data_IF_120455371445
#
_entry.id   IF_120455371445
#
_cell.length_a   1.000
_cell.length_b   1.000
_cell.length_c   1.000
_cell.angle_alpha   90.00
_cell.angle_beta   90.00
_cell.angle_gamma   90.00
#
_symmetry.space_group_name_H-M   'P 1'
#
loop_
_entity.id
_entity.type
_entity.pdbx_description
1 polymer ?
#
# COMPACT_ATOMS: atom_id res chain seq x y z
N UNK A 1 -40.22 -11.33 -24.83
CA UNK A 1 -38.87 -11.10 -24.47
C UNK A 1 -38.79 -11.50 -22.88
N UNK A 2 -38.10 -12.87 -22.87
CA UNK A 2 -37.82 -13.39 -21.84
C UNK A 2 -36.81 -12.74 -21.01
N UNK A 3 -37.29 -11.94 -20.09
CA UNK A 3 -36.89 -11.44 -18.72
C UNK A 3 -35.58 -12.18 -18.27
N UNK A 4 -34.59 -12.68 -18.82
CA UNK A 4 -33.71 -13.33 -17.78
C UNK A 4 -33.41 -12.46 -16.42
N UNK A 5 -34.16 -13.00 -15.42
CA UNK A 5 -33.60 -12.58 -13.88
C UNK A 5 -32.26 -13.16 -13.47
N UNK A 6 -31.11 -12.23 -13.49
CA UNK A 6 -29.80 -12.70 -13.27
C UNK A 6 -30.28 -12.98 -11.79
N UNK A 7 -30.20 -14.11 -11.40
CA UNK A 7 -29.89 -14.69 -10.34
C UNK A 7 -28.77 -14.30 -9.20
N UNK A 8 -28.56 -13.79 -8.26
CA UNK A 8 -27.48 -13.63 -7.30
C UNK A 8 -26.39 -14.12 -7.49
N UNK A 9 -25.06 -14.34 -7.58
CA UNK A 9 -24.15 -15.40 -7.69
C UNK A 9 -23.82 -14.96 -6.46
N UNK A 10 -24.09 -15.81 -5.48
CA UNK A 10 -23.57 -15.68 -4.11
C UNK A 10 -22.44 -16.23 -3.76
N UNK A 11 -20.95 -16.33 -3.51
CA UNK A 11 -19.93 -17.02 -3.35
C UNK A 11 -19.41 -17.03 -2.03
N UNK A 12 -19.43 -17.88 -1.27
CA UNK A 12 -19.17 -18.04 0.05
C UNK A 12 -17.33 -17.96 0.07
N UNK A 13 -16.58 -17.17 0.65
CA UNK A 13 -15.29 -17.12 1.03
C UNK A 13 -14.78 -18.10 2.10
N UNK A 14 -14.19 -19.22 1.65
CA UNK A 14 -13.40 -20.02 2.66
C UNK A 14 -12.11 -19.95 3.60
N UNK A 15 -11.54 -19.82 4.09
CA UNK A 15 -9.67 -20.27 4.56
C UNK A 15 -9.87 -18.46 5.43
N UNK A 16 -10.63 -17.51 5.55
CA UNK A 16 -10.79 -15.89 6.15
C UNK A 16 -11.79 -15.93 7.20
N UNK A 17 -11.68 -14.98 8.24
CA UNK A 17 -12.96 -14.82 9.00
C UNK A 17 -13.15 -13.34 9.22
N UNK A 18 -14.55 -12.86 8.61
CA UNK A 18 -14.62 -11.73 9.26
C UNK A 18 -13.93 -10.36 8.99
N UNK A 19 -13.48 -10.30 7.92
CA UNK A 19 -12.50 -9.41 7.11
C UNK A 19 -12.93 -8.50 5.86
N UNK A 20 -13.04 -7.25 6.00
CA UNK A 20 -13.24 -6.37 4.71
C UNK A 20 -12.50 -6.81 3.64
N UNK A 21 -12.78 -6.96 2.38
CA UNK A 21 -12.33 -7.22 0.85
C UNK A 21 -12.22 -6.06 0.56
N UNK A 22 -10.54 -5.37 -0.05
CA UNK A 22 -10.89 -3.96 -0.20
C UNK A 22 -9.96 -4.60 -1.70
N UNK A 23 -10.72 -3.75 -2.84
CA UNK A 23 -10.40 -3.76 -4.18
C UNK A 23 -8.20 -3.19 -3.68
N UNK A 24 -7.29 -3.76 -4.85
CA UNK A 24 -5.96 -3.53 -4.53
C UNK A 24 -6.08 -2.57 -6.08
N UNK A 25 -5.48 -1.31 -5.95
CA UNK A 25 -5.36 -0.21 -6.73
C UNK A 25 -4.75 -1.13 -8.31
N UNK A 26 -4.66 -0.55 -8.97
CA UNK A 26 -4.18 -1.01 -10.91
C UNK A 26 -4.51 -2.60 -10.96
N UNK A 27 -4.96 -2.80 -10.10
CA UNK A 27 -6.24 -4.28 -10.73
C UNK A 27 -7.61 -4.18 -10.42
N UNK A 28 -8.55 -4.98 -11.22
CA UNK A 28 -9.75 -4.89 -11.26
C UNK A 28 -10.72 -6.26 -10.89
N UNK A 29 -9.48 -7.07 -10.66
CA UNK A 29 -9.88 -8.87 -10.39
C UNK A 29 -9.07 -9.21 -9.05
N UNK A 30 -8.65 -8.35 -7.92
CA UNK A 30 -7.87 -8.86 -7.09
C UNK A 30 -8.17 -7.98 -5.90
N UNK A 31 -8.36 -8.56 -4.66
CA UNK A 31 -8.71 -7.74 -3.74
C UNK A 31 -7.67 -8.16 -2.22
N UNK A 32 -7.77 -7.59 -1.00
CA UNK A 32 -6.76 -7.95 0.15
C UNK A 32 -7.87 -7.53 1.05
N UNK A 33 -7.41 -8.70 2.05
CA UNK A 33 -7.95 -8.29 3.46
C UNK A 33 -6.87 -8.69 4.60
N UNK A 34 -6.79 -7.62 5.64
CA UNK A 34 -6.31 -7.58 6.73
C UNK A 34 -6.93 -8.70 7.75
N UNK A 35 -6.12 -9.29 8.52
CA UNK A 35 -6.59 -9.99 9.83
C UNK A 35 -5.72 -10.00 10.44
N UNK A 36 -6.52 -9.75 11.83
CA UNK A 36 -5.67 -9.99 13.22
C UNK A 36 -6.43 -10.62 14.29
N UNK A 37 -5.95 -11.61 15.77
CA UNK A 37 -6.65 -11.89 16.62
C UNK A 37 -7.51 -11.14 17.39
N UNK A 38 -7.42 -9.59 17.70
CA UNK A 38 -7.38 -9.10 18.93
C UNK A 38 -7.73 -7.84 18.31
N UNK A 39 -6.73 -7.02 17.65
CA UNK A 39 -7.03 -5.50 18.05
C UNK A 39 -6.53 -5.00 16.79
N UNK A 40 -6.49 -4.30 15.50
CA UNK A 40 -6.95 -3.61 14.10
C UNK A 40 -5.84 -2.71 14.34
N UNK A 41 -5.01 -2.15 14.60
CA UNK A 41 -3.86 -1.23 14.52
C UNK A 41 -3.32 -1.20 13.17
N UNK A 42 -2.59 0.69 12.98
CA UNK A 42 -1.78 0.21 11.61
C UNK A 42 -0.54 0.30 12.24
N UNK A 43 0.81 0.16 10.87
CA UNK A 43 1.91 -0.20 10.83
C UNK A 43 2.81 0.36 12.31
N UNK A 44 2.60 1.70 12.56
CA UNK A 44 2.90 2.28 13.19
C UNK A 44 2.65 2.15 14.88
N UNK A 45 1.11 1.96 14.86
CA UNK A 45 0.82 1.94 16.20
C UNK A 45 1.30 0.73 16.82
N UNK A 46 1.59 -0.56 16.06
CA UNK A 46 2.26 -1.82 16.19
C UNK A 46 3.46 -1.69 16.58
N UNK A 47 4.20 -0.39 15.98
CA UNK A 47 5.47 -0.46 16.44
C UNK A 47 5.70 0.15 17.68
N UNK A 48 4.77 1.55 18.16
CA UNK A 48 4.33 2.12 19.50
C UNK A 48 4.23 0.30 20.49
N UNK A 49 3.69 -0.07 20.15
CA UNK A 49 2.87 -1.33 21.16
C UNK A 49 4.45 -2.13 21.60
N UNK A 50 4.81 -2.43 20.54
CA UNK A 50 6.35 -3.32 20.47
C UNK A 50 7.47 -2.69 21.84
N UNK A 51 7.42 -0.80 21.13
CA UNK A 51 8.20 0.30 21.69
C UNK A 51 7.85 0.31 23.33
N UNK A 52 6.71 0.03 23.90
CA UNK A 52 6.39 0.15 24.98
C UNK A 52 6.30 -0.99 25.73
N UNK A 53 7.27 -2.36 25.04
CA UNK A 53 7.48 -3.22 25.54
C UNK A 53 6.24 -4.76 25.52
N UNK A 54 5.14 -4.01 24.93
CA UNK A 54 3.96 -5.28 24.90
C UNK A 54 3.94 -5.74 23.76
N UNK A 55 3.69 -7.00 23.86
CA UNK A 55 3.15 -7.93 23.05
C UNK A 55 2.61 -7.84 21.48
N UNK A 56 2.86 -7.10 19.78
CA UNK A 56 1.86 -7.51 19.44
C UNK A 56 1.62 -8.71 18.51
N UNK A 57 0.28 -8.87 18.55
CA UNK A 57 -0.10 -10.38 18.15
C UNK A 57 0.32 -10.81 16.97
N UNK A 58 0.52 -9.76 15.88
CA UNK A 58 0.55 -9.98 14.09
C UNK A 58 -0.51 -9.50 13.57
N UNK A 59 -0.02 -9.03 12.51
CA UNK A 59 -1.25 -9.18 11.29
C UNK A 59 -0.59 -10.06 9.92
N UNK A 60 -1.80 -10.37 9.31
CA UNK A 60 -2.01 -11.01 8.05
C UNK A 60 -2.50 -10.22 6.91
N UNK A 61 -2.14 -10.89 6.16
CA UNK A 61 -3.15 -9.88 4.96
C UNK A 61 -2.79 -10.99 3.61
N UNK A 62 -4.21 -11.54 3.17
CA UNK A 62 -4.76 -12.50 2.46
C UNK A 62 -5.29 -11.61 0.99
N UNK A 63 -4.86 -12.22 -0.18
CA UNK A 63 -5.58 -11.97 -1.36
C UNK A 63 -6.47 -12.70 -2.00
N UNK A 64 -7.47 -12.15 -2.71
CA UNK A 64 -8.78 -12.74 -3.14
C UNK A 64 -8.70 -12.39 -4.21
N UNK A 65 -9.21 -13.68 -5.55
CA UNK A 65 -9.26 -13.35 -6.95
C UNK A 65 -10.38 -13.25 -7.00
N UNK A 66 -11.00 -12.73 -7.56
CA UNK A 66 -12.33 -12.63 -8.44
C UNK A 66 -12.25 -13.08 -9.76
N UNK A 67 -13.54 -13.77 -10.29
CA UNK A 67 -14.55 -13.97 -9.08
C UNK A 67 -15.12 -14.70 -8.68
N UNK A 68 -14.02 -16.19 -8.78
CA UNK A 68 -14.34 -17.60 -8.01
C UNK A 68 -14.05 -17.45 -6.36
N UNK A 69 -13.60 -16.23 -6.08
CA UNK A 69 -13.03 -16.57 -4.37
C UNK A 69 -11.94 -17.09 -3.90
N UNK A 70 -10.88 -17.32 -4.79
CA UNK A 70 -9.88 -18.37 -4.54
C UNK A 70 -9.34 -16.91 -3.38
N UNK A 71 -8.73 -17.64 -2.29
CA UNK A 71 -8.29 -17.14 -1.27
C UNK A 71 -6.55 -17.19 -0.95
N UNK A 72 -5.58 -16.43 -1.36
CA UNK A 72 -4.11 -16.80 -1.11
C UNK A 72 -3.93 -16.20 -0.39
N UNK A 73 -3.35 -17.03 0.69
CA UNK A 73 -2.63 -16.34 2.31
C UNK A 73 -0.98 -16.72 2.31
N UNK A 74 -0.19 -15.72 1.65
CA UNK A 74 0.91 -15.95 1.31
C UNK A 74 1.79 -16.54 2.86
N UNK A 75 1.50 -15.50 4.02
CA UNK A 75 2.28 -15.58 5.13
C UNK A 75 1.50 -16.08 6.45
N UNK A 76 2.21 -16.86 7.46
CA UNK A 76 1.43 -16.54 8.40
C UNK A 76 1.24 -15.47 9.23
N UNK A 77 0.25 -15.88 10.39
CA UNK A 77 0.36 -14.93 11.15
C UNK A 77 1.33 -15.25 12.51
N UNK A 78 2.40 -13.77 12.55
CA UNK A 78 3.42 -14.15 13.98
C UNK A 78 3.59 -12.95 14.52
N UNK A 79 3.41 -13.17 15.90
CA UNK A 79 3.33 -11.99 16.88
C UNK A 79 4.24 -10.91 16.53
N UNK A 80 4.35 -9.90 16.83
CA UNK A 80 5.58 -9.22 16.33
C UNK A 80 5.68 -8.76 14.97
N UNK A 81 5.12 -9.33 14.37
CA UNK A 81 5.21 -9.38 12.67
C UNK A 81 4.32 -8.71 12.14
N UNK A 82 4.42 -7.40 11.29
CA UNK A 82 3.10 -6.83 10.61
C UNK A 82 3.27 -7.15 9.01
N UNK A 83 2.22 -7.16 8.45
CA UNK A 83 2.14 -7.46 6.96
C UNK A 83 1.43 -6.27 6.67
N UNK A 84 1.72 -5.57 5.71
CA UNK A 84 0.70 -4.14 5.01
C UNK A 84 0.24 -4.83 4.09
N UNK A 85 -0.99 -3.61 3.73
CA UNK A 85 -1.59 -4.18 2.55
C UNK A 85 -0.81 -4.25 1.17
N UNK A 86 -0.97 -5.51 0.27
CA UNK A 86 0.07 -5.40 -1.11
C UNK A 86 -0.16 -3.76 -1.42
N UNK A 87 0.83 -3.81 -2.73
CA UNK A 87 0.28 -3.28 -4.11
C UNK A 87 0.69 -4.20 -5.22
N UNK A 88 -0.02 -4.24 -6.28
CA UNK A 88 0.37 -4.58 -7.44
C UNK A 88 1.40 -4.36 -8.47
N UNK A 89 1.72 -5.01 -9.32
CA UNK A 89 3.56 -4.43 -9.69
C UNK A 89 3.33 -5.75 -11.07
N UNK A 90 2.77 -5.50 -12.41
CA UNK A 90 2.32 -6.20 -13.20
C UNK A 90 2.61 -7.45 -13.08
N UNK A 91 1.40 -7.82 -12.60
CA UNK A 91 1.57 -9.66 -12.49
C UNK A 91 1.89 -10.42 -11.36
N UNK A 92 2.20 -9.44 -10.59
CA UNK A 92 3.22 -9.73 -9.17
C UNK A 92 1.99 -8.92 -7.97
N UNK A 93 2.67 -9.34 -6.56
CA UNK A 93 1.84 -8.64 -5.25
C UNK A 93 3.47 -8.21 -4.91
N UNK A 94 3.51 -6.90 -4.46
CA UNK A 94 4.70 -7.06 -3.67
C UNK A 94 4.12 -5.99 -1.75
N UNK A 95 4.46 -7.01 -1.24
CA UNK A 95 4.03 -6.98 0.43
C UNK A 95 5.32 -5.95 0.80
N UNK A 96 5.04 -5.33 2.01
CA UNK A 96 5.94 -4.62 3.42
C UNK A 96 5.61 -5.41 4.18
N UNK A 97 6.27 -6.31 4.85
CA UNK A 97 6.74 -6.98 5.96
C UNK A 97 7.67 -6.10 7.21
N UNK A 98 7.33 -5.80 8.06
CA UNK A 98 8.11 -5.79 9.47
C UNK A 98 8.29 -6.58 10.52
N UNK A 99 8.99 -7.01 10.92
CA UNK A 99 9.14 -7.80 11.64
C UNK A 99 10.34 -7.15 12.92
N UNK A 100 9.48 -6.54 13.84
CA UNK A 100 10.14 -5.80 15.57
C UNK A 100 11.21 -6.69 16.17
N UNK A 101 10.73 -8.14 16.15
CA UNK A 101 11.50 -8.92 17.06
C UNK A 101 13.24 -8.93 16.23
N UNK A 102 13.39 -9.08 14.92
CA UNK A 102 14.45 -9.01 14.62
C UNK A 102 14.90 -7.68 13.73
N UNK A 103 14.13 -6.54 13.86
CA UNK A 103 14.44 -4.71 13.73
C UNK A 103 14.70 -5.49 12.37
N UNK A 104 13.54 -6.00 11.28
CA UNK A 104 13.96 -5.38 9.97
C UNK A 104 12.85 -5.18 9.24
N UNK A 105 13.04 -4.69 8.14
CA UNK A 105 12.03 -4.23 6.94
C UNK A 105 11.87 -5.33 5.90
N UNK A 106 11.11 -5.89 5.19
CA UNK A 106 11.66 -7.07 4.52
C UNK A 106 10.12 -6.56 3.43
N UNK A 107 10.61 -6.68 2.21
CA UNK A 107 10.01 -6.31 0.93
C UNK A 107 9.72 -7.65 0.20
N UNK A 108 8.68 -8.15 -0.39
CA UNK A 108 8.32 -9.49 -0.96
C UNK A 108 7.77 -8.87 -1.90
N UNK A 109 8.12 -9.99 -3.24
CA UNK A 109 7.00 -10.67 -3.97
C UNK A 109 6.48 -11.82 -3.91
N UNK A 110 4.76 -11.84 -4.31
CA UNK A 110 3.90 -12.92 -4.37
C UNK A 110 3.56 -12.79 -6.14
N UNK A 111 3.75 -14.37 -6.75
CA UNK A 111 3.64 -14.59 -7.76
C UNK A 111 2.17 -15.45 -7.43
N UNK A 112 1.15 -15.03 -7.88
CA UNK A 112 -0.13 -16.14 -7.21
C UNK A 112 -0.20 -17.36 -8.61
N UNK A 113 0.15 -17.14 -9.38
CA UNK A 113 0.05 -18.20 -10.54
C UNK A 113 1.11 -19.36 -10.43
N UNK A 114 2.26 -18.79 -9.71
CA UNK A 114 3.36 -20.14 -9.32
C UNK A 114 3.08 -19.91 -7.98
N UNK A 115 2.81 -19.67 -6.99
CA UNK A 115 2.12 -19.47 -5.57
C UNK A 115 3.42 -19.70 -5.07
N UNK A 116 4.21 -18.70 -5.53
CA UNK A 116 5.69 -18.37 -5.09
C UNK A 116 6.20 -16.89 -4.66
N UNK A 117 6.40 -16.94 -3.13
CA UNK A 117 6.60 -15.95 -2.62
C UNK A 117 8.33 -15.59 -2.47
N UNK A 118 9.01 -14.64 -2.50
CA UNK A 118 10.49 -14.28 -2.70
C UNK A 118 10.33 -13.40 -1.90
N UNK A 119 11.65 -12.85 -1.11
CA UNK A 119 12.36 -11.69 -0.68
C UNK A 119 13.46 -11.03 -1.61
N UNK A 120 12.63 -9.33 -2.02
CA UNK A 120 13.25 -8.68 -2.75
C UNK A 120 14.72 -8.31 -2.02
N UNK A 121 14.21 -7.80 -1.46
CA UNK A 121 15.14 -7.04 -0.34
C UNK A 121 14.87 -6.66 1.23
N UNK A 122 15.66 -6.87 1.95
CA UNK A 122 15.66 -6.94 3.71
C UNK A 122 16.38 -5.59 4.07
N UNK A 123 16.26 -4.46 5.05
CA UNK A 123 16.66 -3.46 5.13
C UNK A 123 16.34 -3.51 7.24
N UNK A 124 17.56 -2.72 7.73
CA UNK A 124 17.16 -2.53 9.18
C UNK A 124 16.00 -1.73 9.46
N UNK A 125 15.52 -1.81 10.44
CA UNK A 125 14.52 -1.00 10.60
C UNK A 125 14.74 0.45 11.32
N UNK A 126 16.00 0.65 11.28
CA UNK A 126 16.46 2.04 12.02
C UNK A 126 17.02 2.56 10.48
N UNK A 127 16.89 2.16 9.98
CA UNK A 127 16.90 3.32 7.96
C UNK A 127 15.90 4.05 8.32
N UNK A 128 14.39 3.91 9.05
CA UNK A 128 13.26 5.02 9.09
C UNK A 128 13.57 5.43 10.74
N UNK A 129 13.09 6.80 10.55
CA UNK A 129 12.99 6.99 12.41
C UNK A 129 11.72 6.39 13.07
N UNK A 130 10.77 5.75 12.15
CA UNK A 130 9.48 4.94 13.26
C UNK A 130 8.63 5.03 11.55
N UNK A 131 7.77 3.90 11.74
CA UNK A 131 6.93 3.19 10.73
C UNK A 131 5.66 3.76 10.25
N UNK A 132 5.74 5.48 10.83
CA UNK A 132 4.50 6.33 10.66
C UNK A 132 4.38 6.51 8.88
N UNK A 133 3.22 5.66 8.47
CA UNK A 133 2.78 5.84 7.00
C UNK A 133 3.47 5.30 6.15
N UNK A 134 4.82 4.23 6.54
CA UNK A 134 5.61 3.56 6.29
C UNK A 134 5.03 2.22 4.88
N UNK A 135 5.21 2.35 3.52
CA UNK A 135 4.45 2.11 2.63
C UNK A 135 5.03 1.36 1.18
N UNK A 136 4.97 1.20 0.47
CA UNK A 136 5.24 0.15 -0.78
C UNK A 136 4.56 1.33 -1.56
N UNK A 137 5.36 2.04 -2.87
CA UNK A 137 4.59 2.19 -3.77
C UNK A 137 5.11 1.79 -5.54
N UNK A 138 4.53 1.64 -6.32
CA UNK A 138 4.62 0.97 -7.21
C UNK A 138 5.22 2.19 -8.48
N UNK A 139 5.87 1.27 -9.75
CA UNK A 139 5.82 2.34 -10.88
C UNK A 139 7.37 2.81 -10.37
N UNK A 140 8.68 2.89 -10.12
CA UNK A 140 8.90 1.79 -9.92
C UNK A 140 8.66 1.43 -8.29
N UNK A 141 9.15 0.17 -8.14
CA UNK A 141 8.88 -0.20 -6.71
C UNK A 141 9.79 -0.22 -5.61
N UNK A 142 9.05 1.23 -4.31
CA UNK A 142 10.14 1.96 -3.69
C UNK A 142 9.11 1.52 -2.56
N UNK A 143 9.89 1.42 -1.68
CA UNK A 143 9.76 1.33 -0.19
C UNK A 143 9.49 3.12 0.55
N UNK A 144 8.85 3.57 0.52
CA UNK A 144 8.35 5.52 1.13
C UNK A 144 8.16 5.53 2.46
N UNK A 145 8.05 6.62 2.86
CA UNK A 145 7.27 7.09 4.11
C UNK A 145 7.04 8.56 4.59
N UNK A 146 5.48 8.91 4.88
CA UNK A 146 5.14 10.13 4.94
C UNK A 146 4.41 10.43 6.00
N UNK A 147 5.56 10.67 7.10
CA UNK A 147 5.44 11.53 7.84
C UNK A 147 4.57 12.81 8.58
N UNK A 148 3.68 13.24 7.76
CA UNK A 148 2.86 14.52 8.14
C UNK A 148 3.98 15.69 8.55
N UNK A 149 5.11 15.25 8.16
CA UNK A 149 5.80 16.50 8.86
C UNK A 149 6.61 17.67 7.45
N UNK A 150 5.88 18.14 6.20
CA UNK A 150 6.42 18.27 5.46
C UNK A 150 7.10 17.46 4.02
N UNK A 151 7.93 16.38 5.14
CA UNK A 151 8.95 15.74 4.11
C UNK A 151 8.47 14.15 3.49
N UNK A 152 8.20 13.67 2.33
CA UNK A 152 8.49 12.57 1.51
C UNK A 152 9.66 11.81 1.56
N UNK A 153 9.71 10.79 1.98
CA UNK A 153 10.35 9.75 2.11
C UNK A 153 10.60 8.83 1.03
N UNK A 154 11.63 8.50 0.03
CA UNK A 154 11.84 7.47 -0.81
C UNK A 154 13.33 6.32 0.10
N UNK A 155 12.97 6.07 0.86
CA UNK A 155 14.00 5.28 1.84
C UNK A 155 14.61 4.23 1.15
N UNK A 156 14.35 3.44 0.40
CA UNK A 156 14.60 2.69 -0.98
C UNK A 156 13.91 2.30 -2.61
N UNK A 157 14.55 2.45 -3.39
CA UNK A 157 16.16 2.33 -3.61
C UNK A 157 16.75 3.54 -3.73
N UNK A 158 16.41 4.51 -3.72
CA UNK A 158 17.17 5.98 -3.89
C UNK A 158 17.84 6.78 -2.21
N UNK A 159 17.25 6.22 -1.39
CA UNK A 159 17.12 7.17 -0.47
C UNK A 159 17.14 8.85 -0.61
N UNK A 160 16.04 9.50 -1.03
CA UNK A 160 15.73 10.69 -1.17
C UNK A 160 14.37 11.50 -0.14
N UNK A 161 15.12 12.62 0.07
CA UNK A 161 13.95 13.37 0.62
C UNK A 161 13.28 14.17 0.19
N UNK A 162 12.12 14.46 0.04
CA UNK A 162 11.69 16.11 -0.92
C UNK A 162 10.70 16.48 0.37
N UNK A 163 11.06 17.78 -0.06
CA UNK A 163 10.31 19.09 0.92
C UNK A 163 8.37 19.19 -0.23
N UNK A 164 7.34 18.47 0.36
CA UNK A 164 6.04 18.82 0.37
C UNK A 164 5.72 19.44 1.36
N UNK A 165 4.00 19.79 0.55
CA UNK A 165 3.43 20.77 1.26
C UNK A 165 2.32 19.56 2.28
N UNK A 166 1.77 20.58 3.36
CA UNK A 166 1.04 20.01 4.40
C UNK A 166 -0.39 18.91 4.09
N UNK A 167 -0.75 19.13 3.06
CA UNK A 167 -1.64 18.45 2.12
C UNK A 167 -1.53 17.80 1.24
N UNK A 168 -0.07 17.53 0.56
CA UNK A 168 0.42 16.34 -0.39
C UNK A 168 0.04 15.13 0.17
N UNK A 169 0.11 14.34 -0.85
CA UNK A 169 0.50 12.48 -0.54
C UNK A 169 0.53 12.33 -2.13
N UNK A 170 1.35 11.09 -2.06
CA UNK A 170 1.84 10.53 -3.41
C UNK A 170 0.97 9.75 -3.99
N UNK A 171 0.78 9.76 -5.22
CA UNK A 171 -0.52 9.32 -5.88
C UNK A 171 0.66 7.94 -6.73
N UNK A 172 1.39 8.68 -8.01
CA UNK A 172 2.27 7.46 -8.16
C UNK A 172 3.50 8.50 -8.81
N UNK A 173 4.89 7.83 -9.60
CA UNK A 173 5.83 8.12 -9.99
C UNK A 173 5.67 7.81 -11.48
N UNK A 174 6.52 9.08 -12.67
CA UNK A 174 6.61 8.06 -13.87
C UNK A 174 8.26 8.75 -14.12
N UNK A 175 9.24 7.79 -14.13
CA UNK A 175 10.18 8.43 -14.30
C UNK A 175 11.07 9.30 -13.07
N UNK A 176 11.18 10.27 -13.55
CA UNK A 176 11.70 11.82 -12.79
C UNK A 176 10.33 12.32 -11.97
N UNK A 177 9.23 12.29 -12.36
CA UNK A 177 8.32 13.19 -12.13
C UNK A 177 6.98 12.33 -10.84
N UNK A 178 6.98 12.99 -9.82
CA UNK A 178 6.47 12.43 -8.97
C UNK A 178 5.25 13.45 -8.56
N UNK A 179 3.83 12.90 -8.70
CA UNK A 179 2.88 12.90 -9.03
C UNK A 179 1.99 12.83 -7.42
N UNK A 180 1.74 14.15 -6.64
CA UNK A 180 1.06 14.32 -5.53
C UNK A 180 -0.67 14.93 -5.61
N UNK A 181 -1.21 13.92 -4.71
CA UNK A 181 -2.17 14.95 -4.68
C UNK A 181 -2.20 15.99 -3.47
N UNK A 182 -3.15 17.44 -3.91
CA UNK A 182 -2.83 18.53 -2.76
C UNK A 182 -4.29 18.57 -2.50
N UNK A 183 -4.65 18.17 -1.24
CA UNK A 183 -6.46 18.66 -0.67
C UNK A 183 -6.51 20.29 -0.38
N UNK A 184 -7.45 20.82 -0.69
CA UNK A 184 -7.74 21.98 0.17
C UNK A 184 -9.04 21.73 1.01
N UNK A 185 -9.49 22.88 1.86
CA UNK A 185 -10.59 23.08 2.50
C UNK A 185 -10.94 24.38 2.48
N UNK A 186 -11.30 25.30 1.94
CA UNK A 186 -11.74 26.66 2.05
C UNK A 186 -12.38 27.34 0.68
N UNK A 187 -13.65 27.38 1.06
CA UNK A 187 -14.68 26.87 2.09
C UNK A 187 -15.15 25.45 1.43
N UNK A 188 -14.76 25.06 0.32
CA UNK A 188 -15.41 23.54 -0.15
C UNK A 188 -14.07 22.73 -0.58
N UNK A 189 -14.08 21.65 -0.38
CA UNK A 189 -13.27 20.77 -0.99
C UNK A 189 -12.78 20.77 -1.90
N UNK A 190 -11.20 20.51 -2.23
CA UNK A 190 -11.05 20.34 -3.82
C UNK A 190 -9.78 20.29 -3.65
N UNK A 191 -9.25 19.12 -4.95
CA UNK A 191 -7.67 18.64 -4.94
C UNK A 191 -7.18 19.13 -6.33
N UNK A 192 -5.92 19.61 -6.37
CA UNK A 192 -5.02 19.57 -7.41
C UNK A 192 -3.77 18.46 -7.85
N UNK A 193 -3.68 18.13 -8.28
CA UNK A 193 -1.85 17.68 -8.34
C UNK A 193 -1.01 18.64 -8.66
N UNK A 194 0.04 18.16 -7.82
CA UNK A 194 1.53 18.66 -8.24
C UNK A 194 2.40 17.91 -8.67
N UNK A 195 3.17 18.17 -9.80
CA UNK A 195 4.52 16.95 -10.20
C UNK A 195 6.01 17.99 -10.24
N UNK A 196 6.78 16.77 -9.22
CA UNK A 196 7.57 17.05 -9.11
C UNK A 196 8.94 16.53 -9.31
N UNK A 197 9.76 16.80 -9.84
CA UNK A 197 11.45 16.40 -9.98
C UNK A 197 11.43 15.71 -8.83
N UNK A 198 12.25 14.36 -9.04
CA UNK A 198 12.42 13.40 -7.66
C UNK A 198 14.08 14.05 -7.15
N UNK A 199 14.71 15.02 -8.07
CA UNK A 199 15.99 14.69 -7.58
C UNK A 199 16.14 15.80 -7.00
N UNK A 200 15.56 16.91 -7.33
CA UNK A 200 15.50 18.27 -7.01
C UNK A 200 14.72 18.66 -5.78
N UNK A 201 13.12 17.69 -6.19
CA UNK A 201 11.96 18.22 -5.50
C UNK A 201 11.14 19.87 -6.11
N UNK A 202 11.64 20.06 -7.17
CA UNK A 202 11.61 21.56 -8.14
C UNK A 202 9.65 20.85 -8.58
N UNK A 203 8.65 21.87 -8.11
CA UNK A 203 7.28 21.55 -9.19
C UNK A 203 7.68 21.89 -10.69
N UNK A 204 7.38 20.78 -11.65
CA UNK A 204 7.23 21.10 -12.83
C UNK A 204 6.08 21.19 -13.59
N UNK A 205 4.88 20.87 -12.87
CA UNK A 205 3.81 21.37 -13.39
C UNK A 205 2.93 21.54 -11.91
N UNK A 206 1.35 22.24 -11.68
CA UNK A 206 0.35 21.38 -11.08
C UNK A 206 -0.73 22.04 -11.86
N UNK A 207 -1.77 21.18 -11.84
CA UNK A 207 -3.05 21.44 -12.41
C UNK A 207 -4.29 20.84 -11.17
N UNK A 208 -5.42 21.44 -11.58
CA UNK A 208 -6.39 21.56 -10.93
C UNK A 208 -6.76 19.88 -10.76
N UNK A 209 -7.93 19.26 -9.83
CA UNK A 209 -8.70 18.22 -10.35
C UNK A 209 -7.52 17.03 -9.84
N UNK A 210 -8.38 15.69 -9.87
CA UNK A 210 -8.13 14.12 -9.52
C UNK A 210 -6.60 13.67 -10.43
N UNK A 211 -5.89 12.73 -10.18
CA UNK A 211 -5.31 12.32 -10.95
C UNK A 211 -5.75 10.72 -10.34
N UNK A 212 -6.07 9.62 -11.09
CA UNK A 212 -6.94 8.51 -10.52
C UNK A 212 -5.84 7.50 -11.56
N UNK A 213 -5.75 6.51 -10.62
CA UNK A 213 -4.73 5.43 -11.04
C UNK A 213 -5.66 4.08 -11.23
N UNK A 214 -5.75 3.68 -13.18
CA UNK A 214 -6.31 2.52 -12.78
C UNK A 214 -5.46 1.06 -13.68
N UNK A 215 -6.41 0.02 -13.81
CA UNK A 215 -5.61 -1.05 -13.83
C UNK A 215 -5.00 -0.63 -15.62
N UNK A 216 -3.71 -2.02 -15.36
CA UNK A 216 -2.88 -1.81 -16.96
C UNK A 216 -2.60 -0.62 -17.24
N UNK A 217 -1.37 0.33 -16.10
CA UNK A 217 -1.00 1.66 -16.34
C UNK A 217 -1.58 2.86 -16.96
N UNK A 218 -2.97 3.10 -17.17
CA UNK A 218 -4.09 3.65 -17.12
C UNK A 218 -4.06 4.51 -16.29
N UNK A 219 -4.37 6.05 -16.21
CA UNK A 219 -4.57 6.62 -15.71
C UNK A 219 -5.21 7.90 -16.39
N UNK A 220 -6.45 8.76 -15.32
CA UNK A 220 -7.55 9.09 -15.80
C UNK A 220 -7.55 10.53 -14.90
N UNK A 221 -7.23 11.52 -15.51
CA UNK A 221 -7.42 12.87 -14.86
C UNK A 221 -8.53 13.57 -15.17
N UNK A 222 -9.20 14.15 -14.31
CA UNK A 222 -10.55 14.91 -14.04
C UNK A 222 -10.19 16.27 -13.65
#
# INVERSE_FOLDING_TARGET
MNYEVNMINIIKIHGISDCYPELIEGTSQWYYCQESKKTFCDLYEAEEIVKLGHNFEGMNCHLIHYPEGTVHSPFEMKSNVYIEKPIWNNGKFNFLVVNFDLKVIQIYSYEPEYLKLSIIQELPLSITSDCYNLMLKGYPLMLCRDANDGIYEIIWPESKKIVIGKTESLIVRDGNDLYFSRWYEDPEYHESVIVRDVNTGAINEEFDGYLRVLPNGVYWRI
#
